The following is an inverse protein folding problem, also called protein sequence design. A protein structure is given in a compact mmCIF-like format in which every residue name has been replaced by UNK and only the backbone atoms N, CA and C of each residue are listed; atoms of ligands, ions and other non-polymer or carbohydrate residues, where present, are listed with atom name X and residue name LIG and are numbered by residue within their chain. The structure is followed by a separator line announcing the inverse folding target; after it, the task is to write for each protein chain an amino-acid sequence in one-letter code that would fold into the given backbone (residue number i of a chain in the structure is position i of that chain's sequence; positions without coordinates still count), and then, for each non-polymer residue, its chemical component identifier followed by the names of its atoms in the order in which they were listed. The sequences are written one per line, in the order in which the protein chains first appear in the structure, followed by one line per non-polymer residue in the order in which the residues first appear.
data_IF_403879045591
#
_entry.id   IF_403879045591
#
_cell.length_a   1.000
_cell.length_b   1.000
_cell.length_c   1.000
_cell.angle_alpha   90.00
_cell.angle_beta   90.00
_cell.angle_gamma   90.00
#
_symmetry.space_group_name_H-M   'P 1'
#
loop_
_entity.id
_entity.type
_entity.pdbx_description
1 polymer ?
#
# COMPACT_ATOMS: atom_id res chain seq x y z
N UNK A 1 -14.27 -13.01 -3.42
CA UNK A 1 -14.98 -11.03 -2.89
C UNK A 1 -15.16 -11.46 -1.40
N UNK A 2 -16.72 -11.93 -1.46
CA UNK A 2 -16.73 -12.25 0.04
C UNK A 2 -16.30 -12.01 1.11
N UNK A 3 -14.95 -13.30 1.57
CA UNK A 3 -14.21 -13.43 2.68
C UNK A 3 -13.27 -12.02 2.47
N UNK A 4 -12.83 -11.39 1.40
CA UNK A 4 -11.80 -9.99 1.44
C UNK A 4 -12.92 -8.75 1.81
N UNK A 5 -14.46 -8.93 1.63
CA UNK A 5 -15.45 -8.01 2.20
C UNK A 5 -14.88 -8.05 3.60
N UNK A 6 -15.25 -9.39 4.13
CA UNK A 6 -15.47 -9.26 5.43
C UNK A 6 -14.46 -9.35 6.50
N UNK A 7 -13.31 -9.42 5.94
CA UNK A 7 -12.02 -9.06 6.66
C UNK A 7 -12.08 -7.85 6.63
N UNK A 8 -11.74 -6.88 5.41
CA UNK A 8 -12.13 -5.58 6.03
C UNK A 8 -13.23 -4.73 6.76
N UNK A 9 -14.81 -5.47 6.41
CA UNK A 9 -15.37 -4.79 7.37
C UNK A 9 -14.92 -5.04 9.08
N UNK A 10 -15.26 -6.39 9.16
CA UNK A 10 -14.28 -6.74 10.28
C UNK A 10 -13.39 -5.65 11.39
N UNK A 11 -12.32 -5.16 10.47
CA UNK A 11 -11.15 -4.20 10.54
C UNK A 11 -11.56 -3.20 11.03
N UNK A 12 -12.73 -2.54 10.17
CA UNK A 12 -13.18 -1.19 10.43
C UNK A 12 -14.27 -1.45 11.19
N UNK A 13 -14.97 -2.16 12.38
CA UNK A 13 -15.79 -2.79 13.02
C UNK A 13 -14.81 -2.35 14.31
N UNK A 14 -13.39 -3.24 14.34
CA UNK A 14 -12.27 -3.72 15.35
C UNK A 14 -11.88 -1.77 15.92
N UNK A 15 -11.51 -1.29 14.85
CA UNK A 15 -10.94 0.36 14.70
C UNK A 15 -11.58 0.77 15.50
N UNK A 16 -13.54 1.43 15.13
CA UNK A 16 -14.25 1.88 15.56
C UNK A 16 -14.44 1.60 16.87
N UNK A 17 -14.52 0.74 17.49
CA UNK A 17 -14.80 0.21 18.75
C UNK A 17 -13.63 0.73 19.78
N UNK A 18 -12.08 1.01 19.02
CA UNK A 18 -11.53 1.64 20.11
C UNK A 18 -11.15 2.72 19.78
N UNK A 19 -12.40 3.38 19.49
CA UNK A 19 -12.32 5.47 19.11
C UNK A 19 -11.73 5.78 17.98
N UNK A 20 -11.19 4.84 16.69
CA UNK A 20 -11.12 5.45 15.49
C UNK A 20 -12.20 6.31 15.16
N UNK A 21 -11.83 7.55 14.24
CA UNK A 21 -13.04 8.60 14.16
C UNK A 21 -13.55 7.68 12.53
N UNK A 22 -12.00 8.23 11.58
CA UNK A 22 -12.53 8.20 9.91
C UNK A 22 -11.52 7.07 9.75
N UNK A 23 -11.79 6.41 8.73
CA UNK A 23 -10.70 5.37 8.07
C UNK A 23 -10.80 6.37 6.28
N UNK A 24 -9.10 6.39 5.75
CA UNK A 24 -8.78 6.68 4.86
C UNK A 24 -8.20 5.23 4.05
N UNK A 25 -8.83 5.83 2.78
CA UNK A 25 -8.38 4.73 1.37
C UNK A 25 -8.23 5.35 0.35
N UNK A 26 -6.86 4.78 -0.15
CA UNK A 26 -6.59 5.12 -1.38
C UNK A 26 -6.88 3.72 -2.63
N UNK A 27 -7.69 3.84 -3.40
CA UNK A 27 -8.16 2.99 -4.16
C UNK A 27 -7.00 2.93 -5.71
N UNK A 28 -6.03 2.50 -5.10
CA UNK A 28 -4.64 2.21 -5.97
C UNK A 28 -4.47 1.08 -6.44
N UNK A 29 -4.86 0.50 -7.96
CA UNK A 29 -4.15 -0.77 -8.32
C UNK A 29 -2.87 -0.59 -8.60
N UNK A 30 -2.33 -1.89 -8.58
CA UNK A 30 -0.39 -2.10 -8.68
C UNK A 30 -0.39 -1.38 -10.15
N UNK A 31 1.00 -0.74 -10.74
CA UNK A 31 1.32 -0.87 -12.01
C UNK A 31 1.35 -2.06 -12.43
N UNK A 32 1.51 -2.67 -13.81
CA UNK A 32 2.20 -3.79 -14.66
C UNK A 32 3.47 -4.30 -14.37
N UNK A 33 3.08 -5.30 -13.64
CA UNK A 33 4.93 -5.60 -13.77
C UNK A 33 5.02 -5.64 -12.24
N UNK A 34 4.34 -5.04 -11.12
CA UNK A 34 4.02 -4.54 -10.01
C UNK A 34 3.34 -5.38 -8.86
N UNK A 35 4.08 -5.65 -8.02
CA UNK A 35 3.45 -6.73 -6.46
C UNK A 35 3.01 -6.04 -4.99
N UNK A 36 1.88 -5.83 -4.50
CA UNK A 36 2.09 -5.36 -3.37
C UNK A 36 2.51 -5.71 -2.17
N UNK A 37 2.54 -6.76 -1.85
CA UNK A 37 2.11 -8.19 -0.99
C UNK A 37 3.52 -9.19 -1.22
N UNK A 38 2.22 -9.92 -2.15
CA UNK A 38 2.57 -11.33 -2.71
C UNK A 38 3.38 -10.93 -4.23
N UNK A 39 4.45 -11.97 -3.92
CA UNK A 39 5.49 -11.80 -5.30
C UNK A 39 5.00 -13.03 -6.06
N UNK A 40 5.32 -12.36 -7.61
CA UNK A 40 4.84 -13.21 -8.86
C UNK A 40 3.54 -14.00 -8.24
N UNK A 41 2.12 -12.99 -8.72
CA UNK A 41 1.08 -13.17 -8.74
C UNK A 41 0.60 -14.43 -9.77
N UNK A 42 -0.42 -15.21 -10.01
CA UNK A 42 -0.54 -15.67 -10.81
C UNK A 42 -0.78 -15.33 -11.83
N UNK A 43 -0.82 -15.94 -13.53
CA UNK A 43 -0.61 -14.88 -14.78
C UNK A 43 -2.13 -14.88 -15.28
N UNK A 44 -3.36 -15.54 -14.69
CA UNK A 44 -4.70 -15.55 -14.79
C UNK A 44 -5.85 -14.89 -13.86
N UNK A 45 -4.51 -14.36 -12.66
CA UNK A 45 -5.16 -13.28 -12.06
C UNK A 45 -4.83 -11.82 -12.50
N UNK A 46 -6.06 -11.58 -13.27
CA UNK A 46 -6.31 -9.79 -13.91
C UNK A 46 -6.21 -9.51 -12.46
N UNK A 47 -5.47 -8.14 -12.78
CA UNK A 47 -5.88 -6.80 -11.77
C UNK A 47 -7.06 -6.04 -12.02
N UNK A 48 -7.51 -5.62 -11.06
CA UNK A 48 -8.78 -5.09 -11.56
C UNK A 48 -8.24 -3.30 -12.10
N UNK A 49 -9.07 -2.65 -13.08
CA UNK A 49 -8.74 -1.30 -13.39
C UNK A 49 -8.94 -0.25 -12.24
N UNK A 50 -8.96 1.04 -12.52
CA UNK A 50 -9.20 1.63 -11.44
C UNK A 50 -10.82 1.97 -10.80
N UNK A 51 -11.55 1.87 -12.12
CA UNK A 51 -12.90 2.05 -11.73
C UNK A 51 -12.90 0.83 -10.76
N UNK A 52 -13.04 -0.41 -11.60
CA UNK A 52 -13.43 -1.66 -10.75
C UNK A 52 -13.04 -1.69 -9.19
N UNK A 53 -11.90 -1.46 -8.97
CA UNK A 53 -11.14 -1.37 -7.55
C UNK A 53 -12.15 -0.51 -7.20
N UNK A 54 -12.53 0.87 -7.36
CA UNK A 54 -13.16 2.26 -6.74
C UNK A 54 -14.47 1.51 -6.52
N UNK A 55 -14.94 0.57 -7.38
CA UNK A 55 -16.46 0.31 -7.20
C UNK A 55 -16.57 -0.88 -5.89
N UNK A 56 -15.30 -1.66 -6.25
CA UNK A 56 -15.43 -3.22 -4.96
C UNK A 56 -15.14 -1.93 -3.71
N UNK A 57 -14.24 -1.46 -3.76
CA UNK A 57 -14.44 -0.93 -2.25
C UNK A 57 -15.74 0.34 -2.13
N UNK A 58 -16.49 0.65 -2.55
CA UNK A 58 -17.45 1.54 -2.72
C UNK A 58 -18.68 -0.10 -2.12
N UNK A 59 -18.64 -1.15 -2.84
CA UNK A 59 -19.46 -1.85 -2.04
C UNK A 59 -19.24 -2.34 -1.22
N UNK A 60 -18.21 -2.71 -0.72
CA UNK A 60 -17.77 -3.01 1.19
C UNK A 60 -18.14 -1.69 1.74
N UNK A 61 -18.01 -0.59 1.69
CA UNK A 61 -18.39 0.43 2.42
C UNK A 61 -19.60 0.76 2.81
N UNK A 62 -20.40 0.24 1.62
CA UNK A 62 -22.06 0.82 1.64
C UNK A 62 -22.33 -0.56 2.49
N UNK A 63 -21.44 -1.91 2.32
CA UNK A 63 -22.49 -2.85 3.68
C UNK A 63 -22.03 -2.72 5.09
N UNK A 64 -20.86 -1.66 4.87
CA UNK A 64 -20.52 -1.17 6.56
C UNK A 64 -21.30 -0.19 7.11
N UNK A 65 -21.97 0.60 5.89
CA UNK A 65 -23.17 1.57 6.65
C UNK A 65 -24.59 0.49 6.91
N UNK A 66 -24.56 -0.61 5.95
CA UNK A 66 -25.86 -1.26 6.20
C UNK A 66 -25.63 -2.16 7.73
N UNK A 67 -24.59 -2.32 8.28
CA UNK A 67 -24.25 -3.22 9.48
C UNK A 67 -23.99 -1.92 10.81
N UNK A 68 -24.40 -0.74 10.29
CA UNK A 68 -24.17 0.71 11.12
C UNK A 68 -22.76 0.49 11.82
N UNK A 69 -21.92 0.35 10.87
CA UNK A 69 -20.21 0.23 11.13
C UNK A 69 -19.74 2.34 10.78
N UNK A 70 -20.28 2.00 9.88
CA UNK A 70 -19.72 3.55 8.78
C UNK A 70 -20.99 4.40 8.93
N UNK A 71 -20.92 5.37 8.89
CA UNK A 71 -21.58 6.78 8.55
C UNK A 71 -21.60 6.97 7.28
N UNK A 72 -21.06 8.16 7.28
CA UNK A 72 -21.06 9.36 6.15
C UNK A 72 -19.37 9.15 5.32
N UNK A 73 -19.66 8.79 3.88
CA UNK A 73 -18.60 8.88 3.27
C UNK A 73 -18.56 9.86 1.90
N UNK A 74 -17.08 10.10 1.78
CA UNK A 74 -16.95 11.32 1.13
C UNK A 74 -15.26 11.18 0.54
N UNK A 75 -14.67 12.04 0.08
CA UNK A 75 -13.09 11.74 -0.57
C UNK A 75 -12.49 13.37 0.47
N UNK A 76 -11.08 12.87 -0.14
CA UNK A 76 -10.21 13.66 0.71
C UNK A 76 -10.18 15.18 -0.13
N UNK A 77 -10.85 15.33 -1.51
CA UNK A 77 -10.95 16.89 -2.21
C UNK A 77 -11.96 17.39 -2.04
N UNK A 78 -13.40 16.78 -1.68
CA UNK A 78 -14.24 17.21 -0.97
C UNK A 78 -14.10 18.12 0.66
N UNK A 79 -13.22 17.18 0.98
CA UNK A 79 -12.90 17.27 2.74
C UNK A 79 -11.74 18.72 2.73
N UNK A 80 -10.71 18.81 2.10
CA UNK A 80 -9.59 19.39 2.31
C UNK A 80 -9.20 20.15 0.98
N UNK A 81 -9.23 19.73 -0.19
CA UNK A 81 -9.00 20.37 -1.16
C UNK A 81 -9.83 21.69 -1.97
N UNK A 82 -11.29 21.57 -1.66
CA UNK A 82 -11.78 22.10 -2.04
C UNK A 82 -12.33 23.23 -1.29
N UNK A 83 -11.71 23.03 0.10
CA UNK A 83 -12.12 24.06 1.13
C UNK A 83 -11.12 25.01 0.92
N UNK A 84 -11.30 26.44 0.49
CA UNK A 84 -10.70 27.70 0.28
C UNK A 84 -9.89 28.04 1.80
N UNK A 85 -10.41 27.96 2.91
CA UNK A 85 -10.21 28.15 3.75
C UNK A 85 -8.75 27.23 4.48
N UNK A 86 -8.91 25.92 4.29
CA UNK A 86 -7.60 25.46 4.52
C UNK A 86 -6.57 24.80 3.99
N UNK A 87 -5.64 25.27 4.37
CA UNK A 87 -3.90 25.06 3.81
C UNK A 87 -3.50 23.84 4.18
N UNK A 88 -2.09 23.71 3.67
CA UNK A 88 -1.81 21.97 3.45
C UNK A 88 -1.46 21.39 4.84
N UNK A 89 -1.15 22.23 5.52
CA UNK A 89 -1.19 21.39 7.16
C UNK A 89 -2.63 20.93 7.78
N UNK A 90 -3.93 21.12 6.98
CA UNK A 90 -4.94 20.46 7.77
C UNK A 90 -5.15 19.46 6.95
N UNK A 91 -4.35 18.60 5.94
CA UNK A 91 -4.06 17.64 5.36
C UNK A 91 -3.71 16.74 6.35
N UNK A 92 -4.12 15.14 6.19
CA UNK A 92 -3.69 14.05 6.66
C UNK A 92 -2.42 13.60 6.72
N UNK A 93 -0.95 13.47 7.08
CA UNK A 93 -0.24 13.01 7.05
C UNK A 93 -0.08 11.54 6.76
N UNK A 94 0.30 10.64 5.86
CA UNK A 94 0.14 9.13 5.85
C UNK A 94 1.56 8.87 5.02
N UNK A 95 2.13 7.64 5.66
CA UNK A 95 3.38 7.37 5.49
C UNK A 95 2.90 6.57 4.21
N UNK A 96 3.80 6.94 2.95
CA UNK A 96 3.23 6.27 1.74
C UNK A 96 1.96 6.67 0.55
N UNK A 97 1.34 7.63 1.33
CA UNK A 97 0.57 8.06 0.27
C UNK A 97 0.94 9.05 -0.65
N UNK A 98 -0.26 9.31 -1.67
CA UNK A 98 -0.12 10.27 -2.24
C UNK A 98 0.34 11.40 -2.20
N UNK A 99 0.01 12.08 -1.11
CA UNK A 99 -0.07 13.70 -1.07
C UNK A 99 1.08 14.60 -0.55
N UNK A 100 1.59 13.66 -0.17
CA UNK A 100 3.80 13.93 0.69
C UNK A 100 3.86 14.21 -0.31
N UNK A 101 4.53 12.95 -1.33
CA UNK A 101 5.17 13.21 -2.47
C UNK A 101 4.64 14.17 -3.05
N UNK A 102 3.31 14.25 -3.53
CA UNK A 102 3.40 15.38 -4.81
C UNK A 102 3.13 16.79 -4.17
N UNK A 103 3.16 16.59 -2.90
CA UNK A 103 3.32 18.31 -2.40
C UNK A 103 4.76 18.34 -2.44
N UNK A 104 5.40 18.12 -2.29
CA UNK A 104 7.18 18.40 -2.08
C UNK A 104 7.42 18.27 -3.48
N UNK A 105 7.11 17.64 -4.89
CA UNK A 105 7.27 17.89 -5.99
C UNK A 105 6.50 19.31 -6.56
N UNK A 106 5.38 19.91 -5.90
CA UNK A 106 4.80 20.90 -6.27
C UNK A 106 5.52 22.34 -6.11
N UNK A 107 6.34 21.96 -4.28
CA UNK A 107 6.78 22.82 -3.28
C UNK A 107 8.38 23.18 -4.09
N UNK A 108 9.06 22.26 -4.50
CA UNK A 108 9.58 22.06 -5.48
C UNK A 108 10.31 23.15 -6.60
N UNK A 109 8.82 22.88 -7.29
CA UNK A 109 8.49 23.51 -8.76
C UNK A 109 8.13 25.21 -8.73
N UNK A 110 7.45 25.12 -7.15
CA UNK A 110 6.92 26.65 -6.68
C UNK A 110 8.31 27.58 -6.45
N UNK A 111 9.60 26.61 -5.81
CA UNK A 111 10.88 27.54 -5.46
C UNK A 111 11.39 27.29 -6.64
N UNK A 112 11.60 26.46 -7.81
CA UNK A 112 12.27 27.22 -9.04
C UNK A 112 11.61 27.75 -9.48
N UNK A 113 10.50 28.05 -9.73
CA UNK A 113 9.46 29.16 -10.28
C UNK A 113 9.85 30.48 -9.92
N UNK A 114 9.96 30.71 -8.67
CA UNK A 114 10.44 32.08 -8.15
C UNK A 114 12.07 32.52 -8.47
N UNK A 115 12.60 31.40 -8.50
CA UNK A 115 14.11 31.74 -9.58
C UNK A 115 14.32 32.43 -10.39
N UNK A 116 13.36 32.06 -11.19
CA UNK A 116 13.09 32.55 -12.55
C UNK A 116 12.40 33.88 -12.83
N UNK A 117 12.17 34.78 -11.66
CA UNK A 117 11.30 36.18 -11.65
C UNK A 117 12.64 37.41 -11.08
N UNK A 118 13.73 36.80 -11.48
CA UNK A 118 14.83 37.99 -11.52
C UNK A 118 15.96 37.75 -12.57
N UNK A 119 15.20 38.62 -13.43
CA UNK A 119 16.43 38.27 -15.09
C UNK A 119 15.66 38.61 -16.26
N UNK A 120 15.31 40.11 -16.34
CA UNK A 120 14.95 40.01 -18.02
C UNK A 120 16.00 40.17 -19.06
N UNK A 121 16.43 39.31 -19.25
CA UNK A 121 17.44 39.34 -20.23
C UNK A 121 17.31 38.03 -21.55
N UNK A 122 16.80 38.16 -22.44
CA UNK A 122 16.32 37.31 -23.57
C UNK A 122 17.82 36.62 -23.78
N UNK A 123 17.55 35.29 -24.20
CA UNK A 123 18.04 34.46 -24.49
C UNK A 123 17.20 33.55 -25.29
N UNK A 124 17.30 33.10 -27.10
CA UNK A 124 16.70 32.63 -27.67
C UNK A 124 16.37 30.92 -27.51
N UNK A 125 14.97 30.36 -27.92
CA UNK A 125 14.85 29.40 -28.36
C UNK A 125 16.41 28.44 -29.50
N UNK A 126 17.05 27.84 -29.35
CA UNK A 126 17.70 26.78 -29.95
C UNK A 126 16.97 25.38 -30.16
N UNK A 127 16.28 25.60 -31.23
CA UNK A 127 15.74 24.43 -31.77
C UNK A 127 17.19 23.39 -32.05
N UNK A 128 16.99 22.54 -31.87
CA UNK A 128 18.34 21.29 -32.61
C UNK A 128 16.96 19.92 -32.79
N UNK A 129 17.45 20.62 -34.50
CA UNK A 129 16.91 19.33 -35.16
C UNK A 129 17.10 17.72 -35.18
N UNK A 130 15.94 16.94 -35.39
CA UNK A 130 15.54 15.85 -35.59
C UNK A 130 16.36 15.38 -36.75
N UNK A 131 17.68 14.81 -36.88
CA UNK A 131 17.90 14.07 -38.19
C UNK A 131 17.37 12.93 -38.57
N UNK A 132 16.85 12.94 -39.51
CA UNK A 132 16.26 11.74 -40.52
C UNK A 132 17.53 11.45 -40.93
N UNK A 133 18.05 10.24 -41.76
CA UNK A 133 18.27 9.52 -42.62
C UNK A 133 17.97 8.10 -42.96
N UNK A 134 17.13 8.17 -43.88
CA UNK A 134 16.95 6.97 -44.65
C UNK A 134 18.26 6.78 -45.47
N UNK A 135 18.30 5.10 -45.75
CA UNK A 135 19.63 4.77 -45.94
C UNK A 135 19.21 3.56 -46.29
N UNK A 136 19.88 2.55 -47.61
CA UNK A 136 18.61 1.15 -47.94
C UNK A 136 19.52 0.19 -48.21
N UNK A 137 18.96 -1.20 -47.96
CA UNK A 137 19.27 -2.43 -48.20
C UNK A 137 20.51 -3.21 -47.04
N UNK A 138 20.28 -4.19 -46.99
CA UNK A 138 19.53 -5.50 -47.29
C UNK A 138 19.95 -6.64 -46.52
N UNK A 139 18.70 -7.52 -46.91
CA UNK A 139 18.76 -9.13 -47.28
C UNK A 139 19.21 -10.11 -45.21
N UNK A 140 18.04 -10.80 -45.08
CA UNK A 140 17.99 -12.21 -44.78
C UNK A 140 18.62 -12.77 -42.67
N UNK A 141 17.25 -13.05 -42.26
CA UNK A 141 17.15 -14.25 -41.60
C UNK A 141 17.72 -15.22 -40.23
N UNK A 142 17.10 -15.47 -39.75
CA UNK A 142 17.06 -16.86 -38.43
C UNK A 142 17.69 -16.46 -36.98
N UNK A 143 16.36 -16.87 -36.29
CA UNK A 143 16.27 -17.75 -35.02
C UNK A 143 16.74 -17.10 -34.00
N UNK A 144 16.14 -17.57 -32.89
CA UNK A 144 15.65 -17.72 -31.65
C UNK A 144 16.55 -17.02 -30.05
N UNK A 145 15.58 -17.17 -29.32
CA UNK A 145 16.13 -17.45 -28.23
C UNK A 145 16.70 -15.55 -27.61
N UNK A 146 16.12 -15.22 -26.12
CA UNK A 146 15.95 -15.89 -25.28
C UNK A 146 16.50 -15.72 -23.76
N UNK A 147 16.84 -14.55 -22.58
CA UNK A 147 17.79 -14.62 -21.58
C UNK A 147 17.89 -12.99 -20.99
N UNK A 148 16.96 -13.24 -19.96
CA UNK A 148 16.86 -11.48 -19.32
C UNK A 148 18.01 -11.28 -18.18
N UNK A 149 18.51 -10.50 -18.26
CA UNK A 149 19.89 -9.70 -17.26
C UNK A 149 18.93 -8.54 -16.51
N UNK A 150 19.85 -8.39 -15.46
CA UNK A 150 19.36 -7.80 -14.69
C UNK A 150 20.41 -6.76 -14.71
N UNK A 151 20.24 -5.49 -13.43
CA UNK A 151 21.29 -4.60 -12.27
C UNK A 151 19.87 -3.70 -11.91
N UNK A 152 20.99 -3.53 -10.91
CA UNK A 152 20.66 -2.32 -9.96
C UNK A 152 19.58 -1.57 -9.40
N UNK A 153 19.79 -1.46 -8.16
CA UNK A 153 18.97 -0.59 -7.40
C UNK A 153 18.97 0.93 -7.60
N UNK A 154 17.65 1.67 -7.39
CA UNK A 154 17.31 3.15 -7.60
C UNK A 154 16.23 3.32 -6.84
N UNK A 155 16.17 4.43 -6.21
CA UNK A 155 15.00 5.27 -5.40
C UNK A 155 13.72 5.42 -6.11
N UNK A 156 12.34 4.53 -5.82
CA UNK A 156 11.41 4.72 -6.42
C UNK A 156 10.06 6.25 -6.25
N UNK A 157 10.91 7.02 -6.77
CA UNK A 157 10.17 8.45 -7.23
C UNK A 157 9.22 7.76 -8.24
N UNK A 158 8.03 7.36 -7.73
CA UNK A 158 6.89 7.34 -8.31
C UNK A 158 6.38 8.99 -9.84
N UNK A 159 6.81 8.82 -10.90
CA UNK A 159 6.45 9.77 -11.75
C UNK A 159 5.42 9.42 -12.63
N UNK A 160 4.20 9.70 -12.47
CA UNK A 160 3.25 9.18 -13.30
C UNK A 160 3.27 10.24 -14.32
N UNK A 161 3.65 10.29 -15.61
CA UNK A 161 3.44 10.88 -16.75
C UNK A 161 2.42 9.64 -17.65
N UNK A 162 1.17 10.81 -17.39
CA UNK A 162 0.31 10.85 -18.09
C UNK A 162 -0.02 11.49 -19.72
N UNK A 163 -0.26 11.26 -20.63
CA UNK A 163 0.15 12.03 -21.76
C UNK A 163 -1.77 12.41 -22.07
N UNK A 164 -1.88 13.93 -21.96
CA UNK A 164 -3.23 14.24 -22.66
C UNK A 164 -3.00 15.10 -23.80
N UNK A 165 -3.37 14.73 -25.01
CA UNK A 165 -3.27 15.53 -26.31
C UNK A 165 -4.04 16.61 -25.87
N UNK A 166 -3.58 18.28 -26.35
CA UNK A 166 -3.23 19.34 -26.39
C UNK A 166 -4.44 19.52 -28.13
N UNK A 167 -5.64 20.21 -27.68
CA UNK A 167 -6.26 21.41 -28.44
C UNK A 167 -7.48 21.73 -28.75
N UNK A 168 -8.27 22.75 -27.77
CA UNK A 168 -8.23 24.16 -28.28
C UNK A 168 -9.19 24.56 -29.29
N UNK A 169 -10.16 25.01 -29.01
CA UNK A 169 -11.16 25.68 -29.59
C UNK A 169 -11.30 26.93 -28.85
N UNK A 170 -10.68 28.36 -29.48
CA UNK A 170 -10.68 29.61 -29.06
C UNK A 170 -12.24 30.35 -29.21
N UNK A 171 -12.83 30.49 -28.55
CA UNK A 171 -13.40 31.77 -28.62
C UNK A 171 -13.00 33.21 -27.89
N UNK A 172 -12.68 34.15 -28.24
CA UNK A 172 -12.42 35.81 -27.73
C UNK A 172 -13.46 36.32 -27.63
N UNK A 173 -13.87 37.21 -26.63
CA UNK A 173 -14.23 38.36 -26.41
C UNK A 173 -14.11 39.29 -25.17
N UNK A 174 -14.11 40.60 -25.83
CA UNK A 174 -13.48 41.34 -24.85
C UNK A 174 -13.73 42.55 -23.70
N UNK A 175 -13.17 43.16 -23.02
CA UNK A 175 -13.14 43.96 -22.13
C UNK A 175 -14.28 44.80 -21.93
N UNK A 176 -14.29 44.88 -20.55
CA UNK A 176 -14.93 46.43 -19.95
C UNK A 176 -14.40 46.22 -18.72
N UNK A 177 -14.48 47.75 -18.43
CA UNK A 177 -13.94 48.09 -17.29
C UNK A 177 -14.68 49.07 -16.27
N UNK A 178 -13.80 48.53 -15.07
CA UNK A 178 -14.59 49.91 -14.49
C UNK A 178 -15.09 49.66 -12.82
N UNK A 179 -14.85 49.18 -11.66
CA UNK A 179 -15.25 49.21 -10.67
C UNK A 179 -14.23 49.04 -9.53
N UNK A 180 -13.66 49.99 -9.17
CA UNK A 180 -12.94 50.25 -7.65
C UNK A 180 -13.16 49.80 -6.52
N UNK A 181 -13.47 48.61 -6.36
CA UNK A 181 -13.50 48.00 -4.96
C UNK A 181 -12.59 47.79 -3.96
N UNK A 182 -12.19 48.45 -3.02
CA UNK A 182 -10.87 48.16 -2.27
C UNK A 182 -11.08 46.93 -1.51
N UNK A 183 -11.07 45.60 -2.41
CA UNK A 183 -10.23 44.53 -1.76
C UNK A 183 -9.89 44.47 -0.46
N UNK A 184 -10.37 43.91 0.38
CA UNK A 184 -9.30 43.26 1.68
C UNK A 184 -8.34 42.90 1.44
N UNK A 185 -7.06 42.62 1.73
CA UNK A 185 -6.27 41.49 1.32
C UNK A 185 -6.29 40.60 1.45
N UNK A 186 -7.05 40.16 0.19
CA UNK A 186 -7.26 38.27 -0.45
C UNK A 186 -6.71 37.36 0.33
N UNK A 187 -6.77 36.71 1.37
CA UNK A 187 -5.78 35.82 2.02
C UNK A 187 -5.60 35.10 0.82
N UNK A 188 -4.30 34.88 0.19
CA UNK A 188 -3.69 34.08 -1.01
C UNK A 188 -3.89 32.78 -0.09
N UNK A 189 -4.66 32.11 -0.80
CA UNK A 189 -5.08 30.55 -0.86
C UNK A 189 -3.85 29.98 -0.84
N UNK A 190 -3.42 29.15 -0.32
CA UNK A 190 -2.21 28.38 -0.22
C UNK A 190 -1.76 28.00 -1.64
N UNK A 191 -0.83 28.35 -2.47
CA UNK A 191 -0.57 27.64 -3.84
C UNK A 191 -0.10 26.22 -3.54
N UNK A 192 0.09 25.45 -2.48
CA UNK A 192 0.37 23.86 -2.66
C UNK A 192 -0.76 23.55 -2.41
N UNK A 193 -1.99 24.04 -2.08
CA UNK A 193 -3.08 23.42 -1.96
C UNK A 193 -3.84 23.90 -3.48
N UNK A 194 -3.81 24.70 -3.44
CA UNK A 194 -4.13 25.27 -5.28
C UNK A 194 -4.49 24.24 -6.41
N UNK A 195 -2.72 24.10 -6.50
CA UNK A 195 -2.31 22.88 -7.15
C UNK A 195 -2.19 21.79 -6.75
N UNK A 196 -2.60 21.35 -5.46
CA UNK A 196 -2.74 20.05 -5.45
C UNK A 196 -4.17 19.65 -5.91
N UNK A 197 -5.09 20.56 -5.43
CA UNK A 197 -6.41 20.17 -5.78
C UNK A 197 -6.71 20.33 -7.25
N UNK A 198 -6.32 20.96 -7.81
CA UNK A 198 -6.04 20.81 -9.79
C UNK A 198 -5.79 19.66 -10.17
N UNK A 199 -4.69 19.26 -9.45
CA UNK A 199 -3.96 17.68 -9.77
C UNK A 199 -4.92 16.54 -9.12
N UNK A 200 -5.63 16.52 -8.02
CA UNK A 200 -6.71 15.13 -7.08
C UNK A 200 -8.35 15.73 -7.97
N UNK A 201 -8.48 16.47 -8.31
CA UNK A 201 -9.80 16.53 -9.16
C UNK A 201 -10.15 15.58 -9.78
N UNK A 202 -9.71 15.18 -10.49
CA UNK A 202 -9.70 14.21 -11.50
C UNK A 202 -9.67 12.90 -11.19
N UNK A 203 -9.20 12.34 -10.50
CA UNK A 203 -9.04 11.19 -9.61
C UNK A 203 -9.68 11.23 -8.26
N UNK A 204 -10.78 11.95 -7.84
CA UNK A 204 -10.66 12.86 -6.20
C UNK A 204 -11.54 10.90 -5.46
N UNK A 205 -12.55 10.84 -6.59
CA UNK A 205 -13.19 9.02 -6.40
C UNK A 205 -12.15 7.78 -5.91
N UNK A 206 -10.68 8.38 -5.62
CA UNK A 206 -9.65 7.04 -5.70
C UNK A 206 -9.24 7.57 -4.21
N UNK A 207 -9.33 8.40 -3.41
CA UNK A 207 -9.46 9.36 -2.00
C UNK A 207 -10.49 8.92 -1.54
N UNK A 208 -11.00 7.97 -0.80
CA UNK A 208 -12.26 7.84 -0.52
C UNK A 208 -11.87 7.84 1.29
N UNK A 209 -12.83 8.76 1.74
CA UNK A 209 -13.06 8.93 3.19
C UNK A 209 -14.23 8.50 4.15
N UNK A 210 -14.12 7.56 4.87
CA UNK A 210 -15.35 6.81 5.39
C UNK A 210 -15.43 7.29 7.08
N UNK A 211 -17.03 7.91 7.40
CA UNK A 211 -16.54 8.09 8.88
C UNK A 211 -17.12 7.31 9.73
N UNK A 212 -16.58 6.47 10.60
CA UNK A 212 -16.76 5.50 11.34
C UNK A 212 -17.63 5.91 12.53
N UNK A 213 -18.73 4.84 12.66
CA UNK A 213 -19.19 5.09 14.17
C UNK A 213 -19.23 4.81 15.37
N UNK A 214 -18.06 5.13 15.48
CA UNK A 214 -17.46 5.56 16.84
C UNK A 214 -17.89 5.85 17.76
N UNK A 215 -17.92 5.57 19.29
CA UNK A 215 -18.71 6.34 20.42
C UNK A 215 -19.35 7.64 20.64
N UNK A 216 -17.90 8.83 19.92
CA UNK A 216 -18.62 10.03 20.03
C UNK A 216 -18.39 10.85 18.53
N UNK A 217 -18.73 9.54 17.64
CA UNK A 217 -19.06 10.14 16.53
C UNK A 217 -20.57 10.99 16.41
N UNK A 218 -20.15 12.33 15.96
CA UNK A 218 -21.29 13.56 15.26
C UNK A 218 -22.89 12.83 14.61
N UNK A 219 -23.83 13.57 14.75
CA UNK A 219 -24.88 12.80 14.08
C UNK A 219 -24.84 13.16 12.12
N UNK A 220 -23.97 14.32 11.93
CA UNK A 220 -23.46 15.24 10.90
C UNK A 220 -22.77 13.34 10.08
N UNK A 221 -21.61 12.87 10.97
CA UNK A 221 -20.89 11.90 10.41
C UNK A 221 -21.53 10.21 10.29
N UNK A 222 -22.86 10.46 11.42
CA UNK A 222 -23.16 9.01 11.07
C UNK A 222 -24.45 9.19 10.10
N UNK A 223 -24.46 10.11 9.55
CA UNK A 223 -25.43 10.49 7.74
C UNK A 223 -25.42 9.11 6.87
N UNK A 224 -25.87 8.08 6.75
CA UNK A 224 -26.42 7.34 5.46
C UNK A 224 -27.45 8.00 4.50
N UNK A 225 -26.86 7.41 3.07
CA UNK A 225 -28.07 7.47 1.82
C UNK A 225 -29.44 7.05 2.39
N UNK A 226 -30.52 7.57 2.07
CA UNK A 226 -31.85 7.11 2.29
C UNK A 226 -32.12 5.93 2.33
N UNK A 227 -31.91 5.36 0.77
CA UNK A 227 -32.42 3.83 1.21
C UNK A 227 -31.42 2.64 1.56
N UNK A 228 -29.98 3.35 2.30
CA UNK A 228 -29.38 2.32 3.55
C UNK A 228 -30.58 2.34 4.65
N UNK A 229 -30.87 3.32 5.08
CA UNK A 229 -31.73 3.50 6.03
C UNK A 229 -32.92 2.52 5.68
N UNK A 230 -33.89 2.75 4.33
CA UNK A 230 -34.97 1.72 4.22
C UNK A 230 -34.47 0.17 4.78
N UNK A 231 -33.47 0.17 4.03
CA UNK A 231 -33.13 -1.08 3.98
C UNK A 231 -32.64 -1.55 5.33
N UNK A 232 -31.81 -0.83 6.58
CA UNK A 232 -32.19 -1.22 7.36
C UNK A 232 -33.27 -1.45 8.03
N UNK A 233 -34.19 -0.83 7.89
CA UNK A 233 -35.87 -0.72 8.68
C UNK A 233 -36.26 -2.13 8.05
N UNK A 234 -35.85 -2.57 6.80
CA UNK A 234 -36.60 -3.70 6.39
C UNK A 234 -36.13 -5.16 7.40
N UNK A 235 -34.92 -4.78 7.30
CA UNK A 235 -34.01 -5.70 7.66
C UNK A 235 -34.24 -6.46 9.52
N UNK A 236 -34.62 -4.78 10.26
CA UNK A 236 -35.49 -5.02 11.44
C UNK A 236 -36.48 -5.34 11.49
N UNK A 237 -37.19 -5.12 11.05
CA UNK A 237 -38.67 -5.39 11.26
C UNK A 237 -38.98 -7.14 10.36
N UNK A 238 -38.18 -7.86 9.78
CA UNK A 238 -37.52 -8.81 9.46
C UNK A 238 -37.23 -9.99 10.09
N UNK A 239 -36.08 -9.38 11.21
CA UNK A 239 -35.74 -9.92 12.32
C UNK A 239 -36.49 -9.71 13.22
N UNK A 240 -37.30 -9.43 13.56
CA UNK A 240 -38.80 -9.24 14.75
C UNK A 240 -39.97 -10.23 14.14
N UNK A 241 -40.53 -9.92 12.81
CA UNK A 241 -40.68 -11.18 12.40
C UNK A 241 -40.50 -12.71 12.38
N UNK A 242 -39.37 -12.86 12.16
CA UNK A 242 -38.62 -14.16 12.70
C UNK A 242 -38.74 -14.58 14.07
N UNK A 243 -38.83 -13.91 14.69
CA UNK A 243 -37.88 -14.19 16.35
C UNK A 243 -39.68 -14.14 17.02
N UNK A 244 -40.91 -13.70 16.19
CA UNK A 244 -41.92 -14.04 17.37
C UNK A 244 -42.34 -15.06 16.57
N UNK A 245 -42.34 -16.26 15.55
CA UNK A 245 -42.10 -17.13 14.75
C UNK A 245 -41.40 -18.40 16.00
N UNK A 246 -41.14 -18.35 16.78
CA UNK A 246 -40.06 -18.97 17.52
C UNK A 246 -40.64 -19.16 18.84
N UNK A 247 -41.82 -19.14 19.15
CA UNK A 247 -42.39 -19.80 20.61
C UNK A 247 -41.61 -21.08 20.78
N UNK A 248 -40.61 -21.26 21.57
CA UNK A 248 -39.94 -22.50 22.26
C UNK A 248 -38.21 -22.50 22.43
N UNK A 249 -37.49 -22.22 23.37
CA UNK A 249 -36.71 -22.34 24.09
C UNK A 249 -35.49 -20.97 23.84
N UNK A 250 -35.87 -20.48 24.69
CA UNK A 250 -34.57 -19.51 25.10
C UNK A 250 -33.20 -19.61 25.33
N UNK A 251 -32.08 -19.45 24.27
CA UNK A 251 -30.57 -19.58 24.78
C UNK A 251 -29.89 -18.27 24.31
N UNK A 252 -30.23 -17.48 25.45
CA UNK A 252 -29.63 -16.26 26.36
C UNK A 252 -28.20 -16.43 26.25
N UNK A 253 -27.65 -16.90 25.34
CA UNK A 253 -25.98 -17.01 25.38
C UNK A 253 -25.37 -15.78 26.20
N UNK A 254 -25.09 -16.24 27.43
CA UNK A 254 -24.04 -14.75 27.87
C UNK A 254 -23.04 -14.99 27.69
N UNK A 255 -21.61 -14.49 26.90
CA UNK A 255 -20.52 -14.43 26.82
C UNK A 255 -20.09 -15.18 27.59
N UNK A 256 -19.11 -15.81 27.88
CA UNK A 256 -18.20 -16.49 28.94
C UNK A 256 -16.77 -16.06 28.46
N UNK A 257 -16.05 -16.53 29.72
CA UNK A 257 -14.16 -16.05 29.17
C UNK A 257 -13.93 -17.48 28.71
N UNK A 258 -12.11 -17.64 28.78
CA UNK A 258 -11.78 -19.03 28.65
C UNK A 258 -12.02 -19.91 29.59
N UNK A 259 -12.42 -19.26 31.10
CA UNK A 259 -12.28 -20.17 32.16
C UNK A 259 -13.89 -20.74 32.77
N UNK A 260 -14.92 -19.69 31.74
CA UNK A 260 -16.23 -20.44 31.69
C UNK A 260 -17.00 -18.89 32.63
N UNK A 261 -16.60 -17.95 33.24
CA UNK A 261 -17.10 -17.06 33.85
C UNK A 261 -18.18 -16.18 33.13
N UNK A 262 -19.07 -15.67 33.72
CA UNK A 262 -20.49 -14.72 33.16
C UNK A 262 -19.68 -13.58 33.42
N UNK A 263 -19.19 -12.41 32.49
CA UNK A 263 -18.87 -11.19 32.22
C UNK A 263 -19.52 -10.36 32.15
N UNK A 264 -19.90 -9.41 33.28
CA UNK A 264 -21.55 -8.48 32.62
C UNK A 264 -20.58 -6.88 32.79
N UNK A 265 -20.62 -6.56 31.28
CA UNK A 265 -20.44 -5.03 31.11
C UNK A 265 -20.67 -4.47 31.88
N UNK A 266 -19.66 -4.12 33.17
CA UNK A 266 -20.59 -2.64 33.79
C UNK A 266 -19.96 -1.54 32.99
N UNK A 267 -21.00 -1.09 32.69
CA UNK A 267 -21.43 0.36 32.43
C UNK A 267 -21.08 1.53 33.64
N UNK A 268 -19.40 2.03 33.16
CA UNK A 268 -19.51 3.49 34.22
C UNK A 268 -19.82 4.08 33.20
N UNK A 269 -20.67 4.62 33.76
CA UNK A 269 -21.09 6.05 33.34
C UNK A 269 -19.73 7.13 33.24
N UNK A 270 -19.59 7.36 32.54
CA UNK A 270 -18.26 8.61 31.84
C UNK A 270 -19.11 10.09 31.83
N UNK A 271 -18.44 10.82 32.43
CA UNK A 271 -19.15 12.37 31.83
C UNK A 271 -18.96 13.00 30.34
N UNK A 272 -19.64 13.43 29.66
CA UNK A 272 -19.96 13.75 28.48
C UNK A 272 -18.98 15.36 28.46
N UNK A 273 -17.32 15.16 28.33
CA UNK A 273 -16.47 15.85 27.90
C UNK A 273 -15.34 15.47 28.24
N UNK A 274 -14.37 14.28 27.37
CA UNK A 274 -13.38 13.62 27.08
C UNK A 274 -13.31 13.50 25.76
N UNK A 275 -12.09 13.99 25.17
CA UNK A 275 -11.74 13.11 23.61
C UNK A 275 -11.68 11.95 23.87
N UNK A 276 -12.13 11.01 22.94
CA UNK A 276 -12.26 9.29 23.52
C UNK A 276 -10.59 8.70 23.60
N UNK A 277 -10.51 8.40 24.33
CA UNK A 277 -9.23 7.63 24.39
C UNK A 277 -9.51 6.41 23.25
N UNK A 278 -7.98 6.58 22.58
CA UNK A 278 -7.96 5.07 22.32
C UNK A 278 -7.54 4.22 22.40
N UNK A 279 -8.38 2.84 22.67
CA UNK A 279 -8.12 1.74 23.24
C UNK A 279 -6.69 0.91 23.17
N UNK A 280 -5.50 1.01 23.21
CA UNK A 280 -4.29 0.46 22.91
C UNK A 280 -4.10 -0.59 23.77
N UNK A 281 -4.74 -1.90 23.62
CA UNK A 281 -4.57 -3.36 24.40
C UNK A 281 -3.59 -4.13 23.75
N UNK A 282 -3.10 -4.20 22.57
CA UNK A 282 -2.54 -5.11 22.08
C UNK A 282 -1.85 -5.49 22.79
N UNK A 283 -0.93 -6.72 23.08
CA UNK A 283 -0.60 -7.46 24.34
C UNK A 283 0.53 -7.75 23.66
N UNK A 284 1.37 -8.07 22.68
CA UNK A 284 2.58 -8.26 22.13
C UNK A 284 2.76 -7.32 20.64
N UNK A 285 4.15 -6.10 21.12
CA UNK A 285 4.80 -6.23 19.96
C UNK A 285 5.61 -7.08 19.19
N UNK A 286 4.90 -7.72 17.95
CA UNK A 286 5.19 -9.08 17.16
C UNK A 286 6.04 -8.19 15.96
N UNK A 287 7.56 -8.11 16.63
CA UNK A 287 8.64 -7.44 15.56
C UNK A 287 9.12 -8.58 14.82
N UNK A 288 8.93 -8.67 13.82
CA UNK A 288 9.48 -9.04 12.61
C UNK A 288 9.78 -8.61 11.03
N UNK A 289 11.29 -8.38 11.14
CA UNK A 289 11.54 -7.17 10.78
C UNK A 289 11.19 -7.33 8.94
N UNK A 290 11.15 -8.54 8.55
CA UNK A 290 10.31 -8.75 7.38
C UNK A 290 8.68 -8.63 6.97
N UNK A 291 8.19 -8.55 8.36
CA UNK A 291 6.56 -7.98 7.90
C UNK A 291 6.87 -6.23 8.37
N UNK A 292 7.12 -6.03 8.83
CA UNK A 292 7.14 -4.57 9.29
C UNK A 292 7.12 -3.71 8.08
N UNK A 293 7.26 -4.32 7.12
CA UNK A 293 7.16 -3.57 5.84
C UNK A 293 6.75 -4.11 4.60
N UNK A 294 6.07 -3.83 3.43
CA UNK A 294 6.47 -4.67 2.16
C UNK A 294 7.59 -5.09 1.11
N UNK A 295 8.42 -4.47 1.49
CA UNK A 295 9.46 -4.22 0.67
C UNK A 295 10.36 -5.02 1.22
N UNK A 296 10.24 -5.30 2.61
CA UNK A 296 10.78 -6.55 3.47
C UNK A 296 10.66 -7.66 3.23
N UNK A 297 9.36 -7.35 3.45
CA UNK A 297 8.65 -9.21 2.82
C UNK A 297 9.20 -9.73 1.19
N UNK A 298 8.71 -8.59 0.20
CA UNK A 298 8.93 -8.65 -1.21
C UNK A 298 10.37 -9.14 -1.18
N UNK A 299 11.62 -8.71 -0.84
CA UNK A 299 12.94 -8.53 -0.41
C UNK A 299 13.10 -10.32 -0.10
N UNK A 300 12.28 -10.57 0.92
CA UNK A 300 12.42 -12.09 1.37
C UNK A 300 12.26 -12.90 0.63
N UNK A 301 10.81 -12.69 -0.35
CA UNK A 301 10.35 -13.54 -1.46
C UNK A 301 11.09 -13.92 -2.56
N UNK A 302 11.71 -12.94 -3.07
CA UNK A 302 12.75 -12.49 -4.29
C UNK A 302 13.80 -13.33 -3.60
N UNK A 303 14.67 -13.03 -2.61
CA UNK A 303 16.16 -13.79 -2.32
C UNK A 303 15.62 -15.04 -1.77
N UNK A 304 14.42 -15.85 -1.91
CA UNK A 304 14.24 -17.14 -0.86
C UNK A 304 13.70 -17.97 -2.56
N UNK A 305 12.61 -17.35 -3.66
CA UNK A 305 12.44 -18.02 -4.72
C UNK A 305 10.88 -18.24 -4.02
N UNK A 306 9.89 -17.37 -3.11
CA UNK A 306 8.92 -17.87 -2.62
C UNK A 306 7.76 -16.89 -3.68
N UNK A 307 7.23 -17.75 -4.18
CA UNK A 307 6.48 -17.82 -5.73
C UNK A 307 4.82 -17.82 -4.75
N UNK A 308 4.02 -16.87 -5.20
CA UNK A 308 2.58 -17.23 -5.23
C UNK A 308 1.57 -17.20 -6.41
N UNK A 309 2.06 -17.82 -7.75
CA UNK A 309 1.94 -17.41 -9.34
C UNK A 309 1.14 -19.42 -9.94
N UNK A 310 1.80 -19.89 -8.84
CA UNK A 310 0.70 -21.22 -8.41
C UNK A 310 0.53 -22.26 -7.41
N UNK A 311 -0.83 -22.61 -7.03
CA UNK A 311 -1.47 -22.77 -5.37
C UNK A 311 -0.42 -24.08 -5.01
N UNK A 312 0.87 -24.50 -5.56
CA UNK A 312 1.91 -25.22 -4.98
C UNK A 312 2.72 -24.08 -4.29
N UNK A 313 3.01 -23.23 -5.09
CA UNK A 313 4.14 -22.21 -5.04
C UNK A 313 3.43 -21.49 -3.72
N UNK A 314 2.13 -20.86 -3.24
CA UNK A 314 2.03 -20.32 -2.97
C UNK A 314 1.27 -20.94 -1.40
N UNK A 315 1.67 -22.48 -1.60
CA UNK A 315 1.19 -23.51 -0.39
C UNK A 315 2.54 -23.80 0.48
N UNK A 316 3.78 -23.74 -0.29
CA UNK A 316 4.98 -24.13 0.19
C UNK A 316 5.70 -22.63 0.48
N UNK A 317 5.09 -21.15 0.00
CA UNK A 317 6.00 -20.08 0.16
C UNK A 317 5.35 -19.99 2.00
N UNK A 318 3.87 -20.09 1.82
CA UNK A 318 2.97 -19.90 2.96
C UNK A 318 3.67 -20.94 4.49
N UNK A 319 4.01 -21.62 3.67
CA UNK A 319 4.95 -22.95 4.95
C UNK A 319 6.02 -22.08 5.37
N UNK A 320 6.76 -21.89 4.76
CA UNK A 320 8.06 -20.59 4.50
C UNK A 320 8.02 -19.61 5.57
N UNK A 321 6.97 -18.78 5.44
CA UNK A 321 6.35 -17.05 5.87
C UNK A 321 6.15 -17.89 7.21
N UNK A 322 5.43 -19.09 8.03
CA UNK A 322 4.74 -19.57 8.82
C UNK A 322 6.19 -19.90 9.67
N UNK A 323 7.06 -21.03 8.87
CA UNK A 323 8.39 -21.27 9.46
C UNK A 323 9.29 -20.06 10.15
N UNK A 324 9.30 -18.88 9.42
CA UNK A 324 9.92 -17.95 9.82
C UNK A 324 9.16 -17.09 10.69
N UNK A 325 8.50 -17.17 11.10
CA UNK A 325 7.44 -16.58 11.98
C UNK A 325 7.61 -17.17 13.40
N UNK A 326 8.13 -18.88 13.26
CA UNK A 326 8.39 -19.67 13.92
C UNK A 326 9.81 -19.16 14.80
N UNK A 327 10.86 -18.95 13.83
CA UNK A 327 12.34 -18.99 13.67
C UNK A 327 12.61 -17.67 13.28
N UNK A 328 12.50 -16.48 14.30
CA UNK A 328 12.74 -15.51 13.62
C UNK A 328 14.07 -14.86 13.51
N UNK A 329 15.24 -15.55 14.58
CA UNK A 329 16.44 -15.47 14.64
C UNK A 329 17.54 -16.29 13.29
N UNK A 330 16.51 -17.12 12.77
CA UNK A 330 17.21 -17.84 11.89
C UNK A 330 17.83 -17.71 10.82
N UNK A 331 18.82 -17.91 9.59
CA UNK A 331 19.13 -16.93 8.70
C UNK A 331 18.78 -17.39 7.16
N UNK A 332 18.04 -15.86 7.07
CA UNK A 332 16.80 -15.40 6.31
C UNK A 332 17.61 -16.17 4.61
N UNK A 333 18.62 -16.08 4.10
CA UNK A 333 19.05 -16.26 2.65
C UNK A 333 19.98 -17.33 3.10
N UNK A 334 20.32 -18.57 2.82
CA UNK A 334 20.82 -19.80 2.92
C UNK A 334 21.33 -19.85 1.52
N UNK A 335 22.39 -19.31 1.59
CA UNK A 335 23.71 -19.63 0.20
C UNK A 335 23.82 -21.45 0.23
N UNK A 336 23.59 -21.63 -1.34
CA UNK A 336 23.55 -23.96 -1.57
C UNK A 336 24.87 -23.38 -2.28
N UNK A 337 25.54 -24.64 -2.10
CA UNK A 337 26.87 -25.13 -2.79
C UNK A 337 26.76 -25.41 -4.37
N UNK A 338 27.30 -24.29 -5.30
CA UNK A 338 26.58 -24.78 -6.50
C UNK A 338 26.87 -26.33 -7.03
N UNK A 339 27.81 -27.09 -6.49
CA UNK A 339 28.66 -28.40 -7.01
C UNK A 339 27.50 -29.38 -5.98
N UNK A 340 27.07 -29.08 -5.09
CA UNK A 340 26.70 -30.39 -4.35
C UNK A 340 25.07 -29.81 -3.49
N UNK A 341 24.80 -29.22 -4.30
CA UNK A 341 23.47 -28.24 -3.34
C UNK A 341 22.99 -28.41 -2.36
N UNK A 342 23.95 -28.87 -0.92
CA UNK A 342 23.90 -28.37 -0.06
C UNK A 342 23.55 -26.83 0.73
N UNK A 343 22.93 -27.15 1.68
CA UNK A 343 23.38 -25.07 2.31
C UNK A 343 24.36 -25.24 3.49
N UNK A 344 24.90 -24.15 2.88
CA UNK A 344 26.17 -23.37 3.87
C UNK A 344 25.92 -23.06 4.71
N UNK A 345 25.26 -23.62 6.03
CA UNK A 345 24.92 -23.08 7.44
C UNK A 345 25.63 -22.82 8.45
N UNK A 346 27.10 -23.04 8.08
CA UNK A 346 28.34 -23.00 9.21
C UNK A 346 29.49 -23.22 8.17
N UNK A 347 30.54 -22.52 8.76
CA UNK A 347 32.11 -22.58 8.45
C UNK A 347 32.91 -21.70 7.59
N UNK A 348 32.98 -21.93 6.39
CA UNK A 348 33.84 -21.09 4.95
C UNK A 348 32.96 -21.21 3.75
N UNK A 349 32.25 -20.34 3.50
CA UNK A 349 31.50 -20.22 1.99
C UNK A 349 32.38 -19.54 1.22
N UNK A 350 32.69 -20.12 0.13
CA UNK A 350 33.21 -19.71 -0.72
C UNK A 350 32.77 -19.19 -2.24
N UNK A 351 32.61 -17.81 -1.90
CA UNK A 351 31.90 -17.11 -3.08
C UNK A 351 32.86 -16.26 -3.90
N UNK A 352 32.01 -16.46 -5.20
CA UNK A 352 32.34 -15.62 -6.59
C UNK A 352 32.00 -14.25 -6.39
N UNK A 353 32.80 -13.08 -6.66
CA UNK A 353 32.64 -12.22 -6.96
C UNK A 353 32.00 -11.24 -8.34
N UNK A 354 32.30 -12.73 -9.31
CA UNK A 354 32.32 -12.23 -10.42
C UNK A 354 30.87 -13.17 -11.22
N UNK A 355 30.74 -14.15 -11.06
CA UNK A 355 29.59 -14.86 -11.32
C UNK A 355 28.59 -14.81 -10.32
N UNK A 356 27.15 -14.61 -10.88
CA UNK A 356 26.31 -14.34 -10.29
C UNK A 356 25.62 -15.60 -9.46
N UNK A 357 25.45 -15.42 -8.04
CA UNK A 357 25.13 -16.68 -6.78
C UNK A 357 26.14 -17.33 -7.39
N UNK A 358 27.18 -17.79 -7.21
CA UNK A 358 27.82 -18.96 -7.57
C UNK A 358 29.17 -19.02 -5.79
N UNK A 359 28.65 -19.51 -5.27
CA UNK A 359 29.01 -20.23 -3.60
C UNK A 359 29.25 -22.31 -3.77
N UNK A 360 30.35 -22.04 -3.46
CA UNK A 360 30.78 -23.59 -2.56
C UNK A 360 31.40 -23.73 -1.33
N UNK A 361 30.38 -24.77 -0.86
CA UNK A 361 30.92 -25.22 0.21
C UNK A 361 32.76 -26.03 0.63
N UNK A 362 33.18 -25.51 1.69
CA UNK A 362 34.96 -26.00 2.00
C UNK A 362 34.94 -26.99 1.83
N UNK A 363 34.20 -28.22 1.59
CA UNK A 363 34.60 -29.39 1.46
C UNK A 363 34.76 -29.39 -0.41
N UNK A 364 33.81 -28.88 -1.26
CA UNK A 364 33.39 -28.88 -2.47
C UNK A 364 34.59 -27.74 -3.25
N UNK A 365 35.66 -26.93 -2.44
CA UNK A 365 36.09 -26.36 -2.79
C UNK A 365 37.53 -27.01 -2.44
N UNK A 366 37.91 -27.16 -1.96
CA UNK A 366 39.04 -28.62 -1.33
C UNK A 366 39.26 -29.59 -1.83
N UNK A 367 37.82 -30.25 -2.86
CA UNK A 367 37.85 -30.92 -4.27
C UNK A 367 38.33 -30.47 -4.72
N UNK A 368 39.39 -31.48 -5.79
CA UNK A 368 40.25 -31.03 -7.19
C UNK A 368 39.32 -31.73 -8.05
N UNK A 369 38.37 -32.70 -7.95
CA UNK A 369 37.33 -33.07 -8.95
C UNK A 369 36.03 -32.28 -8.70
N UNK A 370 35.68 -31.36 -7.89
CA UNK A 370 34.86 -30.55 -7.99
C UNK A 370 34.35 -29.93 -9.19
N UNK A 371 33.00 -30.15 -9.95
CA UNK A 371 32.75 -29.66 -11.14
C UNK A 371 32.41 -27.89 -10.74
N UNK A 372 32.93 -26.64 -10.99
CA UNK A 372 32.32 -25.35 -11.18
C UNK A 372 32.05 -24.79 -11.90
N UNK A 373 31.22 -26.23 -12.65
CA UNK A 373 30.54 -25.13 -14.12
C UNK A 373 31.29 -24.47 -15.07
N UNK A 374 30.84 -23.66 -15.56
CA UNK A 374 31.94 -22.14 -16.10
C UNK A 374 32.78 -21.62 -15.07
N UNK A 375 32.53 -21.16 -13.86
CA UNK A 375 32.55 -20.22 -12.90
C UNK A 375 34.49 -21.21 -12.99
N UNK A 376 35.49 -19.48 -13.69
CA UNK A 376 36.92 -20.40 -13.47
C UNK A 376 37.40 -19.05 -12.42
N UNK A 377 36.75 -18.44 -11.92
CA UNK A 377 37.36 -16.96 -11.05
C UNK A 377 37.69 -17.55 -10.12
N UNK A 378 38.40 -16.65 -9.04
CA UNK A 378 39.19 -16.81 -7.81
C UNK A 378 37.71 -16.58 -6.95
N UNK A 379 37.70 -17.26 -5.90
CA UNK A 379 36.61 -17.31 -4.78
C UNK A 379 36.89 -17.22 -3.36
N UNK A 380 36.20 -16.29 -2.82
CA UNK A 380 37.07 -15.38 -1.80
C UNK A 380 35.99 -16.10 -0.27
N UNK A 381 36.67 -16.16 0.48
CA UNK A 381 36.26 -17.30 1.92
C UNK A 381 35.48 -15.84 3.13
N UNK A 382 34.39 -16.66 3.22
CA UNK A 382 33.11 -15.62 3.93
C UNK A 382 33.17 -17.11 5.17
N UNK A 383 33.22 -15.87 6.42
CA UNK A 383 32.97 -17.08 7.58
C UNK A 383 31.25 -17.17 7.86
N UNK A 384 30.97 -17.93 7.76
CA UNK A 384 29.54 -18.60 8.20
C UNK A 384 29.32 -18.63 9.56
N UNK A 385 29.03 -18.28 10.60
CA UNK A 385 28.68 -18.22 11.91
C UNK A 385 26.82 -19.22 11.71
N UNK A 386 27.49 -20.56 12.90
CA UNK A 386 25.88 -21.52 12.85
C UNK A 386 25.73 -20.47 13.98
N UNK A 387 24.14 -20.87 14.59
CA UNK A 387 23.55 -21.16 15.61
C UNK A 387 23.73 -22.16 15.98
N UNK A 388 24.82 -22.56 16.99
CA UNK A 388 24.91 -23.06 18.35
C UNK A 388 25.83 -22.50 19.07
N UNK A 389 25.21 -21.68 19.40
CA UNK A 389 25.71 -21.61 21.38
C UNK A 389 25.39 -20.22 21.83
N UNK A 390 23.67 -20.11 21.70
CA UNK A 390 23.53 -19.77 23.35
C UNK A 390 22.27 -20.04 23.71
N UNK A 391 22.42 -21.39 24.84
CA UNK A 391 21.76 -22.32 25.73
C UNK A 391 22.28 -23.63 26.29
N UNK A 392 22.97 -22.95 26.82
CA UNK A 392 24.32 -23.92 28.10
C UNK A 392 24.49 -22.79 29.20
N UNK A 393 24.12 -21.95 30.21
CA UNK A 393 24.55 -21.08 30.62
C UNK A 393 23.43 -20.54 31.98
N UNK A 394 23.08 -21.22 32.74
CA UNK A 394 22.44 -20.91 34.06
C UNK A 394 21.55 -22.54 34.70
N UNK A 395 22.79 -23.24 35.27
CA UNK A 395 21.87 -23.69 36.75
C UNK A 395 22.23 -22.90 37.43
#
# INVERSE_FOLDING_TARGET
TFIYHEILISYLDYVRKRGFATAHIWACPPLKGDDYIFYAKPEDQKTPKDARLRQWYINMLVECQRREIVGKMTNMYDLYFSNENLDATAVPYFEGDYFPGEAENIIKDLEEGKGNKGGSGGKKKKKKKSKNNKGQGDSNNGGKAGGSKTDGAGDAGSSGSSLVPSDSSAAAASNNSGSNTRANPSVVRDPVMVKLGEIIEPMKESFIVAYLNWEGASEEDKKVPKAIMEDREKLKKEKEASSESSTGDDKSGKKRDSEGNIVSLKNTSRSKSSRAKIIDDDVEELDCEFFNNRQAFLNLCRGNHYQFDELRRAKHTSMMVLWHFHNRDAPKFVQQCASCSREILTGIRHHCNTCTDFDLCDECFKNPNTNRGSCTHKLEPIKVEGENSQGEGNQ
#
